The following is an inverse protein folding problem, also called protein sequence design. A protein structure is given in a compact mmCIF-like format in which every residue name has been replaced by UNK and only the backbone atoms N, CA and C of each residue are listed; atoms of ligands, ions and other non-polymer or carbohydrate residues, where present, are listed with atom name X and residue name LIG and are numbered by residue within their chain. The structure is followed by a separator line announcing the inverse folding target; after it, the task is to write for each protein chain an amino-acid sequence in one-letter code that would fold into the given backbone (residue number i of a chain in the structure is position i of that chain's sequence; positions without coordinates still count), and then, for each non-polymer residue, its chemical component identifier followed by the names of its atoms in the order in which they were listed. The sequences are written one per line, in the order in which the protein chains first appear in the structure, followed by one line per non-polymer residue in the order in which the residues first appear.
data_IF_503537797175
#
_entry.id   IF_503537797175
#
_cell.length_a   1.000
_cell.length_b   1.000
_cell.length_c   1.000
_cell.angle_alpha   90.00
_cell.angle_beta   90.00
_cell.angle_gamma   90.00
#
_symmetry.space_group_name_H-M   'P 1'
#
loop_
_entity.id
_entity.type
_entity.pdbx_description
1 polymer ?
#
# COMPACT_ATOMS: atom_id res chain seq x y z
N UNK A 1 19.60 -3.67 18.92
CA UNK A 1 19.05 -2.37 19.02
C UNK A 1 19.36 -1.48 19.10
N UNK A 2 18.68 -1.64 20.76
CA UNK A 2 19.34 -0.02 21.35
C UNK A 2 20.90 0.41 21.62
N UNK A 3 21.74 -0.37 21.78
CA UNK A 3 23.00 -0.33 21.58
C UNK A 3 23.58 0.41 20.12
N UNK A 4 22.75 0.30 19.17
CA UNK A 4 23.43 0.80 18.18
C UNK A 4 22.71 2.30 17.97
N UNK A 5 21.61 2.80 18.75
CA UNK A 5 21.11 3.75 18.47
C UNK A 5 21.83 4.61 19.40
N UNK A 6 22.00 4.32 20.99
CA UNK A 6 23.26 4.79 21.91
C UNK A 6 24.38 5.25 20.90
N UNK A 7 24.69 4.38 20.47
CA UNK A 7 26.33 4.73 19.67
C UNK A 7 26.12 5.89 18.58
N UNK A 8 25.26 5.64 17.85
CA UNK A 8 24.39 7.12 16.76
C UNK A 8 24.78 8.59 17.62
N UNK A 9 24.02 8.15 18.91
CA UNK A 9 23.51 9.47 19.40
C UNK A 9 24.50 9.92 20.55
N UNK A 10 25.84 8.84 20.22
CA UNK A 10 27.08 9.12 21.51
C UNK A 10 26.23 9.40 22.83
N UNK A 11 24.87 8.94 23.03
CA UNK A 11 24.64 8.42 24.54
C UNK A 11 25.08 7.83 25.20
N UNK A 12 25.87 8.15 26.46
CA UNK A 12 26.17 7.43 27.87
C UNK A 12 25.57 6.55 28.18
N UNK A 13 25.96 5.48 28.81
CA UNK A 13 24.83 4.62 29.83
C UNK A 13 25.32 4.97 31.42
N UNK A 14 26.28 5.66 31.64
CA UNK A 14 26.59 6.21 33.04
C UNK A 14 25.65 7.64 33.10
N UNK A 15 25.82 8.39 32.53
CA UNK A 15 25.07 9.75 31.91
C UNK A 15 24.13 9.80 30.81
N UNK A 16 22.58 9.25 30.81
CA UNK A 16 21.45 9.30 30.08
C UNK A 16 21.25 10.22 29.84
N UNK A 17 21.51 10.98 28.00
CA UNK A 17 20.73 12.66 27.98
C UNK A 17 19.50 11.99 27.21
N UNK A 18 19.29 10.73 25.64
CA UNK A 18 18.54 10.24 25.16
C UNK A 18 17.64 9.21 25.81
N UNK A 19 18.82 7.85 26.00
CA UNK A 19 17.84 6.73 26.79
C UNK A 19 18.21 5.91 28.05
N UNK A 20 17.11 6.45 28.99
CA UNK A 20 17.65 5.69 30.25
C UNK A 20 16.19 4.25 29.92
N UNK A 21 17.46 3.59 30.78
CA UNK A 21 16.93 2.19 31.51
C UNK A 21 16.22 1.97 32.56
N UNK A 22 15.23 0.87 32.51
CA UNK A 22 14.34 0.65 33.63
C UNK A 22 14.24 -0.53 33.98
N UNK A 23 15.01 -1.18 34.91
CA UNK A 23 14.77 -2.86 35.37
C UNK A 23 13.21 -3.29 35.40
N UNK A 24 13.36 -4.04 34.58
CA UNK A 24 12.02 -4.89 34.39
C UNK A 24 11.38 -4.19 33.45
N UNK A 25 11.54 -2.71 33.00
CA UNK A 25 10.31 -2.60 32.24
C UNK A 25 10.93 -1.87 30.28
N UNK A 26 12.64 -2.18 30.91
CA UNK A 26 12.91 -1.83 29.35
C UNK A 26 13.58 -0.37 29.28
N UNK A 27 13.38 -0.02 28.24
CA UNK A 27 13.55 1.55 27.67
C UNK A 27 13.33 2.51 27.69
N UNK A 28 13.24 3.93 28.33
CA UNK A 28 12.22 5.08 27.68
C UNK A 28 13.29 5.91 27.18
N UNK A 29 12.83 6.96 26.35
CA UNK A 29 13.07 7.94 25.53
C UNK A 29 13.33 9.39 26.66
N UNK A 30 14.37 10.10 27.22
CA UNK A 30 14.49 11.23 27.87
C UNK A 30 14.51 12.41 26.93
N UNK A 31 14.28 12.22 25.88
CA UNK A 31 14.53 13.46 25.06
C UNK A 31 13.12 14.03 24.76
N UNK A 32 13.02 15.10 24.26
CA UNK A 32 11.61 15.41 23.01
C UNK A 32 11.94 15.38 21.65
N UNK A 33 11.07 14.94 21.47
CA UNK A 33 10.48 14.47 19.24
C UNK A 33 9.21 14.78 18.95
N UNK A 34 10.00 14.94 17.86
CA UNK A 34 9.03 15.45 17.30
C UNK A 34 8.40 14.76 15.64
N UNK A 35 6.98 14.73 15.58
CA UNK A 35 6.63 13.96 14.49
C UNK A 35 6.39 14.84 13.17
N UNK A 36 7.66 14.04 12.22
CA UNK A 36 7.22 14.48 11.06
C UNK A 36 6.03 14.21 10.29
N UNK A 37 5.21 14.72 9.94
CA UNK A 37 3.95 14.64 9.00
C UNK A 37 4.20 14.16 7.75
N UNK A 38 4.17 13.21 6.99
CA UNK A 38 4.68 12.53 5.48
C UNK A 38 4.67 13.20 4.34
N UNK A 39 3.94 14.23 4.55
CA UNK A 39 3.26 15.50 3.43
C UNK A 39 4.55 16.80 3.66
N UNK A 40 5.26 16.99 5.06
CA UNK A 40 6.38 18.32 4.96
C UNK A 40 7.94 17.95 4.99
N UNK A 41 8.51 16.94 4.01
CA UNK A 41 9.53 16.85 4.09
C UNK A 41 10.37 17.84 2.93
N UNK A 42 9.63 19.19 3.57
CA UNK A 42 11.23 19.78 2.83
C UNK A 42 11.04 21.27 3.60
N UNK A 43 11.28 21.32 4.81
CA UNK A 43 11.80 22.88 5.44
C UNK A 43 12.27 22.34 6.78
N UNK A 44 14.24 22.79 6.66
CA UNK A 44 14.89 23.38 7.50
C UNK A 44 14.25 23.39 8.85
N UNK A 45 14.45 22.92 10.23
CA UNK A 45 14.87 23.67 11.39
C UNK A 45 14.06 25.10 11.80
N UNK A 46 13.11 25.24 12.95
CA UNK A 46 13.39 25.37 14.29
C UNK A 46 12.33 25.04 15.11
N UNK A 47 12.84 24.70 16.47
CA UNK A 47 12.48 24.40 17.75
C UNK A 47 11.32 25.27 18.04
N UNK A 48 10.35 23.98 18.68
CA UNK A 48 9.60 24.43 19.79
C UNK A 48 8.58 23.14 20.21
N UNK A 49 8.19 23.27 21.66
CA UNK A 49 7.94 22.23 22.56
C UNK A 49 6.70 22.08 22.83
N UNK A 50 5.95 21.27 22.65
CA UNK A 50 4.74 20.64 23.25
C UNK A 50 3.97 19.18 22.78
N UNK A 51 3.91 18.15 24.01
CA UNK A 51 3.06 17.49 24.65
C UNK A 51 2.08 16.81 23.68
N UNK A 52 2.37 15.27 23.98
CA UNK A 52 0.60 14.56 24.30
C UNK A 52 -0.54 14.32 23.01
N UNK A 53 -0.85 12.91 23.05
CA UNK A 53 -0.66 11.60 23.09
C UNK A 53 -1.47 11.32 22.26
N UNK A 54 -1.03 9.82 21.36
CA UNK A 54 -1.96 9.19 20.32
C UNK A 54 -1.90 7.84 21.16
N UNK A 55 -3.05 6.96 21.59
CA UNK A 55 -3.23 5.79 21.78
C UNK A 55 -4.33 5.59 20.65
N UNK A 56 -3.54 3.84 19.71
CA UNK A 56 -4.45 3.46 18.53
C UNK A 56 -4.58 1.76 19.08
N UNK A 57 -5.65 1.70 18.63
CA UNK A 57 -6.09 0.11 18.44
C UNK A 57 -5.23 -0.98 17.63
N UNK A 58 -5.02 -1.93 18.13
CA UNK A 58 -5.34 -3.67 17.25
C UNK A 58 -4.91 -5.02 17.77
N UNK A 59 -5.84 -5.67 17.75
CA UNK A 59 -6.17 -6.82 17.66
C UNK A 59 -5.30 -7.74 16.73
N UNK A 60 -4.72 -9.51 17.43
CA UNK A 60 -4.18 -10.24 16.44
C UNK A 60 -5.20 -10.53 15.07
N UNK A 61 -4.65 -11.24 14.32
CA UNK A 61 -5.34 -12.39 13.34
C UNK A 61 -3.93 -13.07 13.23
N UNK A 62 -4.01 -14.48 13.56
CA UNK A 62 -3.25 -15.86 12.76
C UNK A 62 -4.04 -16.79 11.18
N UNK A 63 -3.59 -17.09 10.59
CA UNK A 63 -4.34 -17.82 9.21
C UNK A 63 -4.25 -19.28 9.52
N UNK A 64 -4.82 -20.42 9.33
CA UNK A 64 -5.14 -21.65 9.74
C UNK A 64 -4.74 -22.41 7.73
N UNK A 65 -3.82 -23.22 8.03
CA UNK A 65 -4.25 -24.40 6.86
C UNK A 65 -3.50 -25.40 7.19
N UNK A 66 -3.89 -26.58 7.13
CA UNK A 66 -3.43 -28.13 6.72
C UNK A 66 -3.63 -29.16 5.43
N UNK A 67 -2.43 -29.73 4.70
CA UNK A 67 -2.87 -30.54 3.77
C UNK A 67 -2.98 -31.86 4.14
N UNK A 68 -3.17 -32.31 2.68
CA UNK A 68 -3.83 -33.92 2.55
C UNK A 68 -3.13 -34.65 1.15
N UNK A 69 -2.10 -35.63 1.60
CA UNK A 69 -1.46 -36.56 0.62
C UNK A 69 -1.84 -37.56 -0.09
N UNK A 70 -1.71 -38.33 -0.93
CA UNK A 70 -1.04 -39.46 -1.29
C UNK A 70 -2.03 -40.80 -1.65
N UNK A 71 -2.15 -41.50 -2.60
CA UNK A 71 -1.02 -42.50 -3.40
C UNK A 71 -1.46 -43.36 -4.47
N UNK A 72 -1.12 -43.89 -5.24
CA UNK A 72 -0.55 -44.87 -5.85
C UNK A 72 -1.38 -46.21 -6.11
N UNK A 73 -1.15 -46.82 -6.87
CA UNK A 73 -0.54 -48.28 -7.36
C UNK A 73 -1.58 -49.64 -8.03
N UNK A 74 -1.34 -50.27 -8.65
CA UNK A 74 -0.37 -50.77 -9.65
C UNK A 74 -1.07 -52.35 -9.76
N UNK A 75 -0.96 -52.65 -11.01
CA UNK A 75 -1.26 -54.18 -11.60
C UNK A 75 -0.86 -54.34 -12.92
N UNK A 76 -0.07 -55.57 -12.96
CA UNK A 76 1.01 -56.15 -13.67
C UNK A 76 0.16 -57.14 -14.39
N UNK A 77 0.51 -57.44 -16.02
CA UNK A 77 0.26 -59.15 -15.98
C UNK A 77 1.31 -59.50 -17.61
N UNK A 78 1.98 -60.37 -17.12
CA UNK A 78 3.55 -60.50 -17.92
C UNK A 78 3.24 -61.53 -19.16
N UNK A 79 4.30 -61.71 -19.62
CA UNK A 79 4.73 -62.91 -20.49
C UNK A 79 5.63 -62.61 -22.21
N UNK A 80 6.40 -62.10 -21.81
CA UNK A 80 7.16 -62.15 -23.57
C UNK A 80 7.45 -64.17 -23.92
N UNK A 81 8.01 -64.86 -25.08
CA UNK A 81 8.91 -64.14 -26.17
C UNK A 81 8.98 -64.53 -27.33
N UNK A 82 9.44 -63.96 -28.04
CA UNK A 82 9.64 -64.40 -29.70
C UNK A 82 10.45 -63.06 -30.26
N UNK A 83 11.75 -63.38 -30.74
CA UNK A 83 12.95 -62.74 -31.22
C UNK A 83 12.55 -62.71 -33.04
N UNK A 84 12.39 -61.35 -33.63
CA UNK A 84 14.12 -60.74 -34.27
C UNK A 84 13.12 -59.48 -35.44
N UNK A 85 13.78 -58.72 -36.48
CA UNK A 85 13.98 -57.65 -36.08
C UNK A 85 13.77 -56.43 -36.78
N UNK A 86 13.75 -55.10 -36.75
CA UNK A 86 13.47 -54.20 -37.03
C UNK A 86 12.59 -53.55 -38.27
N UNK A 87 10.95 -53.59 -38.66
CA UNK A 87 10.67 -52.53 -39.40
C UNK A 87 10.61 -51.26 -38.64
N UNK A 88 11.46 -50.15 -38.88
CA UNK A 88 10.96 -48.68 -38.53
C UNK A 88 9.55 -48.52 -38.50
N UNK A 89 9.35 -47.81 -37.24
CA UNK A 89 8.28 -47.02 -36.97
C UNK A 89 8.07 -45.46 -37.87
N UNK A 90 7.04 -45.41 -38.61
CA UNK A 90 6.99 -43.98 -39.24
C UNK A 90 6.36 -43.11 -37.57
N UNK A 91 7.67 -42.23 -37.12
CA UNK A 91 6.55 -41.48 -36.27
C UNK A 91 6.18 -40.21 -36.67
N UNK A 92 4.86 -40.32 -36.10
CA UNK A 92 3.72 -39.25 -36.98
C UNK A 92 4.05 -37.83 -37.01
N UNK A 93 4.67 -37.25 -37.67
CA UNK A 93 4.93 -35.65 -38.28
C UNK A 93 3.69 -35.01 -37.39
N UNK A 94 3.78 -34.61 -36.29
CA UNK A 94 2.77 -33.85 -35.74
C UNK A 94 3.07 -32.71 -36.92
N UNK A 95 2.15 -32.30 -37.90
CA UNK A 95 1.90 -31.12 -38.64
C UNK A 95 1.72 -29.98 -37.43
N UNK A 96 2.37 -29.38 -36.63
CA UNK A 96 2.23 -28.12 -35.68
C UNK A 96 1.79 -27.34 -36.72
N UNK A 97 0.52 -26.78 -36.98
CA UNK A 97 -0.07 -25.80 -37.59
C UNK A 97 0.24 -24.63 -37.43
N UNK A 98 1.77 -23.87 -37.87
CA UNK A 98 2.77 -22.64 -36.96
C UNK A 98 1.57 -21.69 -37.15
N UNK A 99 0.71 -21.79 -37.39
CA UNK A 99 -0.41 -20.60 -37.40
C UNK A 99 -0.58 -20.08 -35.78
N UNK A 100 -1.19 -21.16 -35.15
CA UNK A 100 -1.48 -21.23 -34.03
C UNK A 100 -0.78 -20.20 -32.97
N UNK A 101 0.58 -21.22 -32.87
CA UNK A 101 1.36 -20.34 -32.10
C UNK A 101 1.71 -18.54 -32.56
N UNK A 102 1.89 -18.13 -33.74
CA UNK A 102 1.34 -17.22 -34.68
C UNK A 102 0.66 -15.80 -33.78
N UNK A 103 -0.79 -16.93 -34.09
CA UNK A 103 -2.12 -16.30 -33.54
C UNK A 103 -1.40 -16.03 -31.57
N UNK A 104 -1.63 -16.97 -31.12
CA UNK A 104 -0.87 -16.46 -29.33
C UNK A 104 -0.07 -15.03 -29.31
N UNK A 105 0.78 -15.19 -30.22
CA UNK A 105 2.00 -13.98 -29.49
C UNK A 105 1.36 -13.07 -30.37
N UNK A 106 0.55 -12.88 -31.62
CA UNK A 106 -0.11 -11.97 -32.02
C UNK A 106 -1.00 -11.26 -30.63
N UNK A 107 -2.42 -12.26 -30.31
CA UNK A 107 -2.69 -11.64 -29.31
C UNK A 107 -2.14 -11.26 -27.79
N UNK A 108 -1.00 -12.27 -27.55
CA UNK A 108 0.14 -11.36 -26.52
C UNK A 108 0.55 -9.89 -26.93
N UNK A 109 0.58 -9.97 -27.61
CA UNK A 109 1.06 -8.39 -27.85
C UNK A 109 -0.31 -7.24 -28.46
N UNK A 110 -1.04 -8.08 -28.42
CA UNK A 110 -2.23 -6.80 -28.90
C UNK A 110 -3.16 -6.69 -27.64
N UNK A 111 -3.13 -7.88 -26.92
CA UNK A 111 -3.97 -7.97 -25.30
C UNK A 111 -3.09 -6.28 -24.58
N UNK A 112 -2.03 -6.29 -24.02
CA UNK A 112 -1.61 -5.23 -23.87
C UNK A 112 -2.06 -3.62 -24.30
N UNK A 113 -1.83 -3.59 -25.47
CA UNK A 113 -2.45 -2.85 -26.55
C UNK A 113 -3.77 -2.19 -25.81
N UNK A 114 -4.49 -3.38 -26.30
CA UNK A 114 -6.01 -2.87 -25.74
C UNK A 114 -6.52 -2.45 -24.59
N UNK A 115 -5.77 -3.02 -23.89
CA UNK A 115 -5.67 -2.78 -21.93
C UNK A 115 -5.21 -1.08 -22.01
N UNK A 116 -4.22 -0.75 -22.77
CA UNK A 116 -4.04 0.76 -22.99
C UNK A 116 -4.63 1.47 -23.49
N UNK A 117 -5.59 1.32 -24.42
CA UNK A 117 -6.17 1.83 -25.79
C UNK A 117 -8.09 2.04 -25.11
N UNK A 118 -8.07 0.95 -24.02
CA UNK A 118 -9.95 0.77 -23.88
C UNK A 118 -10.03 1.12 -22.23
N UNK A 119 -8.74 0.92 -21.09
CA UNK A 119 -8.78 1.00 -19.87
C UNK A 119 -8.66 3.10 -19.94
N UNK A 120 -10.22 3.55 -19.78
CA UNK A 120 -10.60 5.08 -19.42
C UNK A 120 -9.83 4.65 -17.63
N UNK A 121 -8.89 5.68 -17.08
CA UNK A 121 -8.73 5.63 -15.76
C UNK A 121 -9.91 5.76 -15.13
N UNK A 122 -10.47 5.97 -13.79
CA UNK A 122 -11.53 5.75 -13.32
C UNK A 122 -11.42 7.16 -13.05
N UNK A 123 -12.66 8.37 -13.17
CA UNK A 123 -11.77 9.40 -13.34
C UNK A 123 -13.01 9.64 -11.74
N UNK A 124 -12.50 10.25 -10.59
CA UNK A 124 -12.88 10.71 -9.64
C UNK A 124 -13.85 11.51 -9.35
N UNK A 125 -14.94 11.58 -9.56
CA UNK A 125 -15.84 12.22 -9.61
C UNK A 125 -16.12 12.77 -8.10
N UNK A 126 -16.08 14.12 -8.27
CA UNK A 126 -15.84 15.37 -7.09
C UNK A 126 -17.63 15.68 -6.87
N UNK A 127 -18.65 15.81 -6.20
CA UNK A 127 -19.82 16.84 -5.80
C UNK A 127 -19.73 17.57 -4.64
N UNK A 128 -19.90 19.11 -5.14
CA UNK A 128 -19.66 20.26 -4.45
C UNK A 128 -21.00 20.20 -3.57
N UNK A 129 -20.36 20.92 -2.11
CA UNK A 129 -21.10 20.79 -0.55
C UNK A 129 -21.82 21.68 -0.14
N UNK A 130 -20.78 22.81 -0.71
CA UNK A 130 -20.53 24.34 -0.34
C UNK A 130 -19.39 25.06 -0.70
N UNK A 131 -19.68 26.34 -0.84
CA UNK A 131 -18.08 27.34 -0.93
C UNK A 131 -17.94 28.39 0.11
N UNK A 132 -17.31 28.88 0.38
CA UNK A 132 -16.66 29.32 1.57
C UNK A 132 -15.84 30.41 1.42
N UNK A 133 -15.63 31.53 1.48
CA UNK A 133 -14.85 32.60 0.87
C UNK A 133 -14.33 32.71 0.03
N UNK A 134 -15.06 32.30 -1.52
CA UNK A 134 -14.52 31.70 -2.94
C UNK A 134 -14.03 30.33 -2.54
N UNK A 135 -13.91 29.40 -1.80
CA UNK A 135 -13.15 28.14 -1.61
C UNK A 135 -14.19 26.98 -1.89
N UNK A 136 -14.78 26.28 -3.44
CA UNK A 136 -15.38 25.26 -3.09
C UNK A 136 -14.72 24.27 -2.34
N UNK A 137 -15.90 23.52 -1.65
CA UNK A 137 -16.10 22.48 -0.67
C UNK A 137 -16.11 21.54 -1.19
N UNK A 138 -15.73 20.36 -1.57
CA UNK A 138 -15.71 19.18 -2.35
C UNK A 138 -15.79 17.51 -1.59
N UNK A 139 -16.84 16.90 -2.20
CA UNK A 139 -16.59 15.43 -1.66
C UNK A 139 -16.51 14.23 -2.68
N UNK A 140 -16.04 12.91 -2.81
CA UNK A 140 -16.40 12.27 -3.73
C UNK A 140 -17.52 11.52 -3.62
N UNK A 141 -18.21 11.17 -5.30
CA UNK A 141 -19.49 11.32 -5.16
C UNK A 141 -20.38 9.85 -4.90
N UNK A 142 -19.28 9.03 -4.28
CA UNK A 142 -20.05 8.24 -3.27
C UNK A 142 -19.72 8.03 -1.69
N UNK A 143 -19.38 9.19 -1.51
CA UNK A 143 -18.99 9.62 -0.13
C UNK A 143 -20.31 9.85 0.16
N UNK A 144 -20.20 9.48 1.91
CA UNK A 144 -21.41 9.70 3.06
C UNK A 144 -21.75 10.80 3.34
N UNK A 145 -22.92 11.51 3.46
CA UNK A 145 -23.24 12.61 3.85
C UNK A 145 -22.16 13.39 4.97
N UNK A 146 -21.90 14.72 4.96
CA UNK A 146 -21.34 14.69 5.96
C UNK A 146 -21.66 16.20 6.64
N UNK A 147 -22.94 16.20 6.55
CA UNK A 147 -23.74 17.87 6.40
C UNK A 147 -23.49 18.08 8.12
N UNK A 148 -22.95 17.05 9.18
CA UNK A 148 -22.81 17.58 10.47
C UNK A 148 -21.28 18.28 10.66
N UNK A 149 -20.83 18.07 9.67
CA UNK A 149 -19.18 18.61 10.00
C UNK A 149 -18.72 19.87 9.26
N UNK A 150 -19.82 20.28 8.22
CA UNK A 150 -20.41 21.33 7.58
C UNK A 150 -19.81 22.86 8.47
N UNK A 151 -20.14 23.02 9.79
CA UNK A 151 -19.48 24.20 10.57
C UNK A 151 -18.24 24.04 11.08
N UNK A 152 -17.96 23.04 11.20
CA UNK A 152 -16.43 22.59 10.83
C UNK A 152 -15.10 22.77 10.15
N UNK A 153 -16.14 22.44 9.34
CA UNK A 153 -15.27 22.64 7.75
C UNK A 153 -15.32 23.86 7.12
N UNK A 154 -16.22 24.58 7.69
CA UNK A 154 -16.46 26.37 7.43
C UNK A 154 -15.39 26.95 8.46
N UNK A 155 -15.34 26.63 9.94
CA UNK A 155 -14.23 27.61 10.57
C UNK A 155 -13.07 26.79 10.33
N UNK A 156 -12.74 26.03 9.92
CA UNK A 156 -11.26 25.47 9.30
C UNK A 156 -10.89 26.41 8.03
N UNK A 157 -11.60 26.76 7.32
CA UNK A 157 -11.46 26.97 5.86
C UNK A 157 -11.22 28.87 6.36
N UNK A 158 -12.03 29.29 7.53
CA UNK A 158 -11.99 30.59 7.65
C UNK A 158 -10.65 31.29 8.56
N UNK A 159 -10.37 30.04 9.46
CA UNK A 159 -9.00 30.21 9.87
C UNK A 159 -7.79 29.98 8.76
N UNK A 160 -7.66 28.87 7.87
CA UNK A 160 -6.69 28.92 6.97
C UNK A 160 -6.74 30.17 5.98
N UNK A 161 -7.90 30.51 5.62
CA UNK A 161 -7.81 31.74 4.64
C UNK A 161 -7.63 32.69 5.16
N UNK A 162 -7.77 33.48 6.30
CA UNK A 162 -7.19 34.33 7.09
C UNK A 162 -6.02 34.06 7.72
N UNK A 163 -5.04 33.13 7.33
CA UNK A 163 -3.53 32.92 7.94
C UNK A 163 -3.11 33.16 6.46
N UNK A 164 -3.45 32.71 5.03
CA UNK A 164 -2.41 32.08 4.23
C UNK A 164 -3.23 32.36 2.83
N UNK A 165 -3.54 34.17 3.17
CA UNK A 165 -4.72 34.80 2.15
C UNK A 165 -3.49 35.14 0.91
N UNK A 166 -2.47 35.81 0.83
CA UNK A 166 -1.45 36.31 0.14
C UNK A 166 -0.68 35.59 -0.86
N UNK A 167 -0.18 34.24 -0.16
CA UNK A 167 0.08 33.52 -0.85
C UNK A 167 -0.05 31.95 -0.91
N UNK A 168 -0.55 31.25 -0.38
CA UNK A 168 -1.45 30.05 -0.22
C UNK A 168 -3.19 29.82 -0.30
N UNK A 169 -3.81 30.23 -0.77
CA UNK A 169 -5.34 30.21 -0.43
C UNK A 169 -5.79 28.94 -1.31
N UNK A 170 -6.26 28.06 -1.05
CA UNK A 170 -6.90 27.12 -1.48
C UNK A 170 -8.07 27.22 -2.62
N UNK A 171 -7.39 26.23 -3.82
CA UNK A 171 -8.29 26.47 -5.09
C UNK A 171 -9.75 25.83 -4.93
N UNK A 172 -9.87 24.68 -4.28
CA UNK A 172 -10.86 24.10 -3.41
C UNK A 172 -10.16 22.82 -2.16
N UNK A 173 -11.24 22.48 -1.57
CA UNK A 173 -11.10 21.83 -0.58
C UNK A 173 -11.79 20.47 -0.74
N UNK A 174 -11.29 19.30 -0.39
CA UNK A 174 -11.62 17.98 -0.80
C UNK A 174 -12.43 17.63 0.53
N UNK A 175 -13.61 17.27 0.81
CA UNK A 175 -13.81 16.60 2.51
C UNK A 175 -14.03 15.14 2.27
N UNK A 176 -13.60 14.90 3.40
CA UNK A 176 -13.06 12.85 3.10
C UNK A 176 -13.19 12.64 4.60
N UNK A 177 -14.24 11.46 5.29
CA UNK A 177 -14.20 10.89 6.40
C UNK A 177 -15.33 12.01 6.91
N UNK A 178 -15.60 11.18 8.65
CA UNK A 178 -16.32 12.04 9.52
C UNK A 178 -15.43 12.00 10.95
#
# INVERSE_FOLDING_TARGET
AISTLRKMLKDSTKSPEFVKTVPKRGYQLICSVERLSPLSADSNTDVEEATSENEVHAAEIETSDAPSTEAAADTTTEVEPQVEPPKAQPKPAANTNNWLPRMIVLLSLLLPICVLLFTNPAESQFRQIGEYQNVPVMTPGNHPQINSWLPSIEQCIERYVKYHAEYSMPVEVIATGG
#
